data_IF_138721175694
#
_entry.id   IF_138721175694
#
_cell.length_a   1.000
_cell.length_b   1.000
_cell.length_c   1.000
_cell.angle_alpha   90.00
_cell.angle_beta   90.00
_cell.angle_gamma   90.00
#
_symmetry.space_group_name_H-M   'P 1'
#
loop_
_entity.id
_entity.type
_entity.pdbx_description
1 polymer ?
#
# COMPACT_ATOMS: atom_id res chain seq x y z
N UNK A 1 -18.88 0.34 -30.83
CA UNK A 1 -18.18 1.57 -29.63
C UNK A 1 -17.43 0.85 -28.75
N UNK A 2 -16.16 1.13 -28.79
CA UNK A 2 -15.34 0.54 -27.95
C UNK A 2 -15.26 2.33 -26.28
N UNK A 3 -16.10 1.80 -26.04
CA UNK A 3 -16.56 2.40 -24.19
C UNK A 3 -15.01 1.73 -23.77
N UNK A 4 -14.21 2.76 -23.31
CA UNK A 4 -13.17 2.21 -22.67
C UNK A 4 -13.47 2.29 -21.71
N UNK A 5 -13.10 1.23 -20.36
CA UNK A 5 -13.74 1.11 -19.02
C UNK A 5 -13.18 2.06 -18.59
N UNK A 6 -13.16 2.85 -17.83
CA UNK A 6 -12.56 4.12 -17.17
C UNK A 6 -11.89 3.75 -15.95
N UNK A 7 -10.87 3.05 -16.05
CA UNK A 7 -9.95 3.14 -14.36
C UNK A 7 -10.03 4.36 -13.70
N UNK A 8 -10.29 4.11 -12.18
CA UNK A 8 -10.50 5.23 -11.56
C UNK A 8 -9.00 5.00 -11.06
N UNK A 9 -8.20 6.15 -10.51
CA UNK A 9 -7.18 6.49 -9.43
C UNK A 9 -7.32 7.67 -8.33
N UNK A 10 -7.23 6.92 -7.26
CA UNK A 10 -7.51 7.54 -6.08
C UNK A 10 -6.34 7.97 -5.57
N UNK A 11 -6.21 9.44 -5.17
CA UNK A 11 -5.10 9.84 -3.95
C UNK A 11 -5.47 9.95 -3.19
N UNK A 12 -4.52 9.37 -1.86
CA UNK A 12 -5.05 9.50 -0.25
C UNK A 12 -4.05 9.96 0.20
N UNK A 13 -3.92 10.94 1.04
CA UNK A 13 -3.17 11.72 1.96
C UNK A 13 -3.53 11.81 3.74
N UNK A 14 -2.40 11.53 4.28
CA UNK A 14 -3.00 11.59 5.79
C UNK A 14 -2.93 13.14 5.99
N UNK A 15 -3.50 13.92 6.99
CA UNK A 15 -3.80 15.30 7.39
C UNK A 15 -2.45 15.78 8.44
N UNK A 16 -1.85 17.05 8.18
CA UNK A 16 -0.74 17.39 8.68
C UNK A 16 -0.12 17.55 10.22
N UNK A 17 -1.06 17.47 11.03
CA UNK A 17 -0.84 17.89 12.47
C UNK A 17 0.08 16.93 13.25
N UNK A 18 0.72 15.98 12.76
CA UNK A 18 1.79 15.06 13.80
C UNK A 18 2.44 14.12 12.81
N UNK A 19 3.06 14.53 12.02
CA UNK A 19 4.21 14.42 10.93
C UNK A 19 5.46 14.99 11.01
N UNK A 20 5.82 15.66 11.64
CA UNK A 20 7.29 16.21 12.13
C UNK A 20 7.70 16.31 12.73
N UNK A 21 7.56 14.78 13.40
CA UNK A 21 9.16 14.58 14.39
C UNK A 21 9.37 12.72 13.84
N UNK A 22 8.86 12.35 13.11
CA UNK A 22 9.49 10.97 12.73
C UNK A 22 9.90 10.57 11.37
N UNK A 23 10.05 11.29 10.36
CA UNK A 23 10.12 11.31 8.93
C UNK A 23 11.61 10.96 8.54
N UNK A 24 12.53 11.90 9.44
CA UNK A 24 13.97 11.91 9.08
C UNK A 24 15.25 11.35 9.68
N UNK A 25 14.76 10.08 10.09
CA UNK A 25 15.31 9.12 10.84
C UNK A 25 15.78 7.22 10.40
N UNK A 26 14.61 7.16 9.50
CA UNK A 26 14.22 5.32 9.39
C UNK A 26 15.19 4.84 7.97
N UNK A 27 15.58 5.68 7.78
CA UNK A 27 16.38 4.87 6.30
C UNK A 27 17.73 4.12 6.29
N UNK A 28 17.99 3.93 7.35
CA UNK A 28 19.40 3.15 7.20
C UNK A 28 19.44 2.14 8.45
N UNK A 29 18.75 1.61 8.68
CA UNK A 29 18.28 0.74 9.96
C UNK A 29 17.44 -0.73 9.92
N UNK A 30 18.52 -1.28 9.99
CA UNK A 30 18.08 -3.08 9.66
C UNK A 30 16.58 -3.68 10.32
N UNK A 31 16.20 -4.46 9.81
CA UNK A 31 14.81 -4.84 10.43
C UNK A 31 14.74 -5.50 11.39
N UNK A 32 15.32 -5.64 12.24
CA UNK A 32 15.63 -6.25 13.49
C UNK A 32 15.43 -5.06 14.63
N UNK A 33 15.73 -3.73 13.85
CA UNK A 33 15.53 -2.34 14.82
C UNK A 33 13.97 -2.39 14.49
N UNK A 34 13.79 -2.23 13.54
CA UNK A 34 12.01 -1.88 13.27
C UNK A 34 11.17 -3.03 14.58
N UNK A 35 11.62 -4.07 14.26
CA UNK A 35 11.00 -4.75 15.20
C UNK A 35 10.90 -4.49 17.09
N UNK A 36 11.77 -3.51 17.28
CA UNK A 36 11.82 -3.13 18.39
C UNK A 36 11.22 -1.53 18.59
N UNK A 37 10.57 -0.79 17.79
CA UNK A 37 9.89 0.30 17.49
C UNK A 37 8.39 0.42 17.08
N UNK A 38 8.43 -0.78 16.05
CA UNK A 38 7.23 -1.00 15.20
C UNK A 38 6.51 -1.92 16.32
N UNK A 39 4.82 -1.20 16.42
CA UNK A 39 3.56 -2.05 17.07
C UNK A 39 3.81 -3.52 16.57
N UNK A 40 2.68 -4.36 17.04
CA UNK A 40 2.23 -5.48 16.34
C UNK A 40 1.95 -5.35 15.09
N UNK A 41 1.63 -4.25 14.29
CA UNK A 41 1.11 -4.01 13.03
C UNK A 41 2.41 -3.76 11.79
N UNK A 42 3.57 -3.66 12.63
CA UNK A 42 5.05 -3.73 11.63
C UNK A 42 4.38 -2.46 10.59
N UNK A 43 3.98 -1.46 11.05
CA UNK A 43 3.68 -0.52 9.93
C UNK A 43 4.73 0.88 10.38
N UNK A 44 5.75 0.87 8.95
CA UNK A 44 6.18 1.84 9.58
C UNK A 44 6.18 3.32 8.48
N UNK A 45 4.72 3.43 7.75
CA UNK A 45 4.59 4.28 7.34
C UNK A 45 3.48 5.45 8.56
N UNK A 46 3.06 6.73 8.37
CA UNK A 46 2.51 7.18 9.69
C UNK A 46 1.00 6.59 9.45
N UNK A 47 0.70 6.44 10.93
CA UNK A 47 -0.51 6.17 11.57
C UNK A 47 -1.77 7.18 11.64
N UNK A 48 -2.43 6.74 11.35
CA UNK A 48 -4.01 7.86 11.47
C UNK A 48 -4.83 7.81 12.72
N UNK A 49 -3.99 8.94 13.41
CA UNK A 49 -5.05 9.49 15.05
C UNK A 49 -6.32 10.18 15.02
N UNK A 50 -7.28 9.25 15.46
CA UNK A 50 -8.26 9.80 15.27
C UNK A 50 -8.69 10.17 17.22
N UNK A 51 -8.30 9.61 17.89
CA UNK A 51 -8.38 10.52 19.25
C UNK A 51 -6.68 10.42 19.90
N UNK A 52 -6.63 11.56 20.37
CA UNK A 52 -5.19 12.05 20.92
C UNK A 52 -4.43 10.86 21.96
N UNK A 53 -5.24 10.03 22.35
CA UNK A 53 -4.92 9.17 23.40
C UNK A 53 -4.75 7.89 22.58
N UNK A 54 -4.91 7.76 21.47
CA UNK A 54 -4.73 6.60 20.62
C UNK A 54 -3.35 6.36 20.35
N UNK A 55 -3.10 4.66 20.75
CA UNK A 55 -1.91 4.05 20.71
C UNK A 55 -1.27 3.95 19.14
N UNK A 56 0.03 3.91 19.39
CA UNK A 56 0.41 3.92 17.42
C UNK A 56 -0.28 2.41 16.95
N UNK A 57 -0.30 1.32 17.63
CA UNK A 57 -1.43 0.68 17.07
C UNK A 57 -3.01 0.66 16.63
N UNK A 58 -3.04 1.39 17.30
CA UNK A 58 -4.68 2.04 17.16
C UNK A 58 -4.74 3.13 16.21
N UNK A 59 -3.54 4.01 15.74
CA UNK A 59 -3.13 4.76 14.82
C UNK A 59 -3.44 4.00 13.87
N UNK A 60 -2.38 2.88 13.19
CA UNK A 60 -1.88 1.80 12.14
C UNK A 60 -3.61 1.10 11.97
N UNK A 61 -4.02 0.75 12.70
CA UNK A 61 -5.30 -0.02 12.86
C UNK A 61 -6.45 1.01 11.53
N UNK A 62 -6.60 2.16 12.41
CA UNK A 62 -7.66 3.08 11.87
C UNK A 62 -7.03 3.61 10.50
N UNK A 63 -5.55 3.80 10.19
CA UNK A 63 -5.29 4.25 9.04
C UNK A 63 -5.28 2.76 7.75
N UNK A 64 -5.52 1.36 8.47
CA UNK A 64 -5.89 0.29 7.25
C UNK A 64 -7.09 0.24 7.45
N UNK A 65 -8.06 0.71 8.21
CA UNK A 65 -9.27 0.31 8.07
C UNK A 65 -10.04 1.57 6.75
N UNK A 66 -9.29 3.28 7.36
CA UNK A 66 -9.51 3.87 6.19
C UNK A 66 -9.12 3.57 5.20
N UNK A 67 -8.43 3.24 4.48
CA UNK A 67 -7.64 3.04 2.85
C UNK A 67 -8.68 1.42 2.62
N UNK A 68 -8.72 0.20 3.30
CA UNK A 68 -9.86 -1.02 2.95
C UNK A 68 -11.16 -0.13 2.50
N UNK A 69 -11.66 0.65 3.31
CA UNK A 69 -13.07 1.15 2.93
C UNK A 69 -12.92 2.29 1.63
N UNK A 70 -11.77 3.00 1.79
CA UNK A 70 -11.28 3.76 0.34
C UNK A 70 -11.62 2.73 -0.99
N UNK A 71 -11.08 1.50 -1.09
CA UNK A 71 -10.97 0.53 -1.99
C UNK A 71 -12.41 -0.01 -2.43
N UNK A 72 -13.45 0.13 -1.67
CA UNK A 72 -14.93 -0.56 -1.98
C UNK A 72 -14.37 -2.23 -2.27
N UNK A 73 -14.02 -2.94 -1.62
CA UNK A 73 -13.68 -4.15 -1.39
C UNK A 73 -14.92 -4.87 -1.69
N UNK A 74 -15.20 -5.65 -2.54
CA UNK A 74 -16.57 -7.38 -2.02
C UNK A 74 -15.73 -8.47 -2.04
N UNK A 75 -16.31 -9.38 -1.48
CA UNK A 75 -15.86 -11.10 -1.58
C UNK A 75 -15.64 -11.30 -2.64
N UNK A 76 -14.50 -11.77 -2.92
CA UNK A 76 -14.16 -12.35 -4.07
C UNK A 76 -13.48 -11.63 -4.52
N UNK A 77 -13.33 -10.03 -4.37
CA UNK A 77 -12.26 -9.49 -5.34
C UNK A 77 -11.10 -9.89 -5.10
N UNK A 78 -10.09 -9.70 -6.48
CA UNK A 78 -8.69 -9.52 -6.15
C UNK A 78 -8.08 -8.59 -5.93
N UNK A 79 -7.12 -8.32 -5.13
CA UNK A 79 -6.62 -6.98 -4.50
C UNK A 79 -4.95 -7.14 -4.77
N UNK A 80 -4.38 -6.75 -5.28
CA UNK A 80 -2.78 -6.05 -4.94
C UNK A 80 -2.32 -4.98 -4.19
N UNK A 81 -1.37 -5.43 -3.39
CA UNK A 81 -0.47 -4.42 -2.69
C UNK A 81 0.71 -4.20 -2.87
N UNK A 82 1.05 -3.12 -3.65
CA UNK A 82 2.37 -2.77 -4.60
C UNK A 82 3.07 -2.29 -2.94
N UNK A 83 4.20 -2.66 -2.77
CA UNK A 83 5.22 -2.79 -1.34
C UNK A 83 4.46 -3.14 -0.04
N UNK A 84 3.92 -4.09 -0.31
CA UNK A 84 3.03 -4.89 1.09
C UNK A 84 3.68 -5.08 2.23
N UNK A 85 4.94 -4.50 2.71
CA UNK A 85 5.41 -4.77 3.61
C UNK A 85 5.55 -5.95 4.39
N UNK A 86 5.24 -6.05 5.85
CA UNK A 86 4.85 -7.37 6.44
C UNK A 86 3.56 -8.07 6.13
N UNK A 87 2.86 -6.94 5.46
CA UNK A 87 1.29 -7.67 4.95
C UNK A 87 0.10 -7.57 5.85
N UNK A 88 0.09 -6.56 7.06
CA UNK A 88 -1.17 -5.99 7.66
C UNK A 88 -2.14 -5.94 6.87
N UNK A 89 -1.93 -5.14 6.12
CA UNK A 89 -2.93 -4.73 5.27
C UNK A 89 -4.02 -5.61 4.59
N UNK A 90 -2.99 -6.53 3.93
CA UNK A 90 -3.75 -7.54 3.44
C UNK A 90 -4.22 -8.77 4.00
N UNK A 91 -3.43 -8.93 5.01
CA UNK A 91 -4.30 -9.67 6.03
C UNK A 91 -5.63 -9.07 6.87
N UNK A 92 -5.83 -7.80 6.99
CA UNK A 92 -7.07 -7.19 7.52
C UNK A 92 -8.02 -7.19 6.42
N UNK A 93 -7.42 -6.94 4.75
CA UNK A 93 -8.48 -7.39 3.79
C UNK A 93 -8.91 -8.66 3.65
N UNK A 94 -8.02 -9.71 3.81
CA UNK A 94 -8.71 -11.01 3.54
C UNK A 94 -9.57 -11.21 4.87
N UNK A 95 -9.07 -11.28 5.76
CA UNK A 95 -10.39 -11.33 7.48
C UNK A 95 -11.31 -10.45 6.84
N UNK A 96 -11.61 -9.06 6.99
CA UNK A 96 -12.82 -8.22 7.10
C UNK A 96 -13.70 -8.51 5.73
N UNK A 97 -13.06 -8.86 4.41
CA UNK A 97 -13.45 -8.48 3.11
C UNK A 97 -13.79 -10.12 2.57
N UNK A 98 -12.98 -11.10 3.08
CA UNK A 98 -12.52 -12.04 1.88
C UNK A 98 -12.29 -11.91 0.37
N UNK A 99 -11.49 -11.06 0.28
CA UNK A 99 -10.70 -10.54 -0.56
C UNK A 99 -9.39 -12.01 -0.92
N UNK A 100 -9.06 -11.94 -2.06
CA UNK A 100 -7.93 -12.53 -2.37
C UNK A 100 -6.69 -11.71 -2.65
N UNK A 101 -5.62 -12.01 -2.07
CA UNK A 101 -4.61 -10.61 -1.88
C UNK A 101 -3.43 -10.93 -2.41
N UNK A 102 -2.87 -10.51 -3.49
CA UNK A 102 -1.18 -10.70 -3.48
C UNK A 102 -0.23 -9.27 -2.96
N UNK A 103 0.64 -9.48 -2.55
CA UNK A 103 1.24 -8.92 -2.10
C UNK A 103 2.41 -8.56 -2.67
N UNK A 104 3.18 -7.78 -3.23
CA UNK A 104 5.04 -7.71 -3.57
C UNK A 104 5.77 -6.75 -2.50
N UNK A 105 6.84 -7.37 -2.54
CA UNK A 105 7.98 -6.43 -1.73
C UNK A 105 9.18 -7.09 -2.49
N UNK A 106 10.41 -6.23 -2.35
CA UNK A 106 11.99 -6.39 -2.30
C UNK A 106 12.16 -6.40 -1.49
N UNK A 107 11.96 -6.83 -0.16
CA UNK A 107 12.56 -7.29 1.16
C UNK A 107 12.19 -8.78 1.37
N UNK A 108 13.60 -9.46 1.29
CA UNK A 108 13.58 -11.06 1.55
C UNK A 108 13.08 -11.16 2.77
N UNK A 109 13.31 -10.46 3.87
CA UNK A 109 12.80 -10.61 4.97
C UNK A 109 11.47 -10.47 5.22
N UNK A 110 10.68 -9.18 4.75
CA UNK A 110 9.16 -9.12 5.03
C UNK A 110 8.41 -9.73 4.06
N UNK A 111 9.19 -10.87 3.14
CA UNK A 111 8.58 -11.63 2.07
C UNK A 111 8.48 -13.13 3.03
N UNK A 112 9.42 -13.26 3.52
CA UNK A 112 9.67 -14.53 4.85
C UNK A 112 8.53 -14.71 5.25
N UNK A 113 8.62 -12.97 6.56
CA UNK A 113 8.00 -12.94 7.68
C UNK A 113 6.25 -13.01 7.16
N UNK A 114 6.11 -12.71 5.94
CA UNK A 114 4.10 -12.66 5.58
C UNK A 114 3.95 -13.69 5.33
N UNK A 115 4.46 -14.32 4.60
CA UNK A 115 4.30 -16.26 4.26
C UNK A 115 4.03 -16.85 5.09
N UNK A 116 5.09 -16.33 6.63
CA UNK A 116 4.79 -16.72 7.91
C UNK A 116 3.55 -16.55 8.73
N UNK A 117 3.24 -15.18 8.24
CA UNK A 117 1.92 -14.93 9.05
C UNK A 117 0.96 -15.27 8.51
N UNK A 118 0.90 -15.29 6.87
CA UNK A 118 -0.38 -16.32 5.99
C UNK A 118 -0.13 -17.27 6.54
N UNK A 119 0.45 -17.98 6.63
CA UNK A 119 0.75 -19.81 6.95
C UNK A 119 -0.04 -19.76 8.76
N UNK A 120 0.59 -19.10 9.61
CA UNK A 120 -0.10 -19.08 11.14
C UNK A 120 -1.47 -18.34 11.40
N UNK A 121 -1.76 -17.89 10.60
CA UNK A 121 -2.93 -17.35 10.59
C UNK A 121 -4.34 -18.14 9.33
N UNK A 122 -3.94 -19.10 8.83
CA UNK A 122 -4.53 -19.96 7.97
C UNK A 122 -5.46 -19.35 7.29
N UNK A 123 -4.73 -18.14 6.14
CA UNK A 123 -5.05 -17.50 5.22
C UNK A 123 -4.37 -17.97 3.82
N UNK A 124 -3.49 -19.04 3.70
CA UNK A 124 -3.09 -19.23 2.38
C UNK A 124 -4.24 -19.57 1.27
N UNK A 125 -5.32 -20.12 1.48
CA UNK A 125 -6.70 -19.84 0.31
C UNK A 125 -6.84 -18.28 -0.10
N UNK A 126 -6.39 -17.47 0.75
CA UNK A 126 -6.68 -16.04 0.57
C UNK A 126 -5.47 -15.09 -0.09
N UNK A 127 -4.03 -15.69 0.18
CA UNK A 127 -3.38 -14.84 0.49
C UNK A 127 -2.17 -15.11 0.01
N UNK A 128 -1.21 -14.86 -1.19
CA UNK A 128 0.08 -14.88 -1.75
C UNK A 128 0.96 -13.77 -1.28
N UNK A 129 1.99 -14.05 -1.49
CA UNK A 129 3.31 -12.97 -1.14
C UNK A 129 4.23 -13.31 -2.07
N UNK A 130 4.75 -12.51 -3.17
CA UNK A 130 5.92 -12.52 -4.07
C UNK A 130 7.01 -11.32 -3.59
N UNK A 131 8.43 -11.81 -4.01
CA UNK A 131 10.06 -11.27 -4.14
C UNK A 131 9.95 -10.51 -5.05
N UNK A 132 8.83 -9.69 -5.65
CA UNK A 132 8.81 -8.87 -6.88
C UNK A 132 9.22 -7.49 -7.09
N UNK A 133 9.87 -6.75 -7.90
CA UNK A 133 9.71 -5.26 -8.30
C UNK A 133 8.43 -5.20 -9.39
N UNK A 134 7.97 -3.99 -9.08
CA UNK A 134 6.67 -3.39 -9.44
C UNK A 134 7.02 -3.38 -11.13
N UNK A 135 8.08 -3.18 -11.47
CA UNK A 135 8.33 -3.23 -13.25
C UNK A 135 8.57 -4.64 -13.76
N UNK A 136 8.15 -5.36 -12.98
CA UNK A 136 8.45 -7.11 -13.19
C UNK A 136 6.71 -7.18 -13.65
N UNK A 137 5.67 -6.58 -12.96
CA UNK A 137 4.45 -6.95 -13.10
C UNK A 137 3.85 -7.35 -14.47
N UNK A 138 3.93 -6.33 -15.53
CA UNK A 138 3.57 -6.69 -16.66
C UNK A 138 4.31 -8.02 -17.46
N UNK A 139 5.02 -8.54 -17.07
CA UNK A 139 5.65 -9.86 -17.35
C UNK A 139 4.73 -10.80 -17.05
N UNK A 140 3.73 -10.56 -15.94
CA UNK A 140 2.79 -11.76 -15.34
C UNK A 140 1.64 -11.51 -16.34
N UNK A 141 0.84 -12.36 -16.28
CA UNK A 141 -0.62 -12.10 -17.01
C UNK A 141 -1.59 -11.46 -15.50
N UNK A 142 -1.00 -10.89 -14.70
CA UNK A 142 -1.96 -10.62 -13.80
C UNK A 142 -2.97 -9.48 -14.20
N UNK A 143 -4.50 -9.39 -13.34
CA UNK A 143 -5.80 -8.44 -13.53
C UNK A 143 -6.42 -8.66 -12.54
N UNK A 144 -6.09 -7.46 -11.49
CA UNK A 144 -6.39 -7.14 -10.04
C UNK A 144 -7.72 -6.27 -10.61
N UNK A 145 -9.08 -6.56 -9.29
CA UNK A 145 -9.92 -5.21 -9.02
C UNK A 145 -9.94 -4.27 -8.66
N UNK A 146 -8.57 -4.52 -7.47
CA UNK A 146 -8.17 -2.95 -7.11
C UNK A 146 -6.64 -3.83 -6.41
N UNK A 147 -5.77 -2.42 -6.47
CA UNK A 147 -5.01 -2.35 -6.41
C UNK A 147 -4.35 -1.11 -5.42
N UNK A 148 -3.31 -1.26 -4.46
CA UNK A 148 -2.96 -0.55 -3.50
C UNK A 148 -1.47 -0.48 -3.10
N UNK A 149 -1.37 0.51 -3.26
CA UNK A 149 -0.01 0.80 -2.67
C UNK A 149 0.38 2.27 -1.73
N UNK A 150 0.55 1.58 -0.67
CA UNK A 150 1.29 3.10 0.51
C UNK A 150 2.50 3.03 0.67
N UNK A 151 3.01 4.57 0.54
CA UNK A 151 4.23 4.86 1.35
C UNK A 151 5.33 4.44 0.06
N UNK A 152 4.91 3.99 -1.07
CA UNK A 152 5.82 3.24 -2.20
C UNK A 152 6.27 4.89 -3.01
N UNK A 153 5.46 6.04 -3.31
CA UNK A 153 5.81 6.99 -4.38
C UNK A 153 7.22 7.78 -3.97
N UNK A 154 7.57 7.75 -2.60
CA UNK A 154 8.32 8.03 -2.08
C UNK A 154 10.00 7.49 -2.45
N UNK A 155 10.04 6.18 -2.62
CA UNK A 155 10.44 5.29 -2.73
C UNK A 155 11.24 5.14 -4.40
N UNK A 156 9.94 5.58 -5.17
CA UNK A 156 9.87 4.91 -6.66
C UNK A 156 10.35 6.04 -7.53
N UNK A 157 10.75 7.09 -7.08
CA UNK A 157 11.46 8.76 -7.33
C UNK A 157 10.98 9.36 -8.09
N UNK A 158 10.50 10.61 -8.72
CA UNK A 158 9.94 11.53 -9.55
C UNK A 158 9.80 10.70 -10.98
N UNK A 159 11.18 10.87 -11.14
CA UNK A 159 11.19 10.05 -13.17
C UNK A 159 10.85 9.16 -13.52
N UNK A 160 10.18 8.06 -12.32
CA UNK A 160 9.68 7.01 -12.30
C UNK A 160 8.05 6.73 -11.85
N UNK A 161 7.40 7.47 -11.79
CA UNK A 161 5.82 7.29 -11.86
C UNK A 161 5.09 7.80 -12.29
N UNK A 162 5.72 8.43 -14.02
CA UNK A 162 4.81 7.27 -14.98
C UNK A 162 4.98 5.73 -15.40
N UNK A 163 6.32 5.61 -15.11
CA UNK A 163 6.46 3.93 -15.32
C UNK A 163 5.91 3.10 -14.36
N UNK A 164 5.62 3.46 -13.04
CA UNK A 164 4.68 3.12 -12.10
C UNK A 164 3.43 3.07 -12.42
N UNK A 165 2.73 4.03 -12.56
CA UNK A 165 2.04 4.13 -12.85
C UNK A 165 1.13 2.95 -14.19
N UNK A 166 1.62 3.51 -15.43
CA UNK A 166 2.01 2.32 -16.42
C UNK A 166 1.71 0.98 -16.07
N UNK A 167 3.04 0.34 -15.53
CA UNK A 167 2.88 -0.85 -14.65
C UNK A 167 1.33 -1.37 -14.01
N UNK A 168 0.84 -0.41 -13.22
CA UNK A 168 0.05 -0.63 -12.29
C UNK A 168 -1.38 -0.52 -13.55
N UNK A 169 -1.56 -0.01 -14.31
CA UNK A 169 -2.55 0.43 -15.34
C UNK A 169 -2.58 -0.98 -16.33
N UNK A 170 -1.20 -1.64 -16.60
CA UNK A 170 -1.25 -2.94 -17.29
C UNK A 170 -2.07 -4.07 -16.10
N UNK A 171 -1.87 -4.26 -15.07
CA UNK A 171 -2.15 -5.11 -14.30
C UNK A 171 -3.98 -4.72 -13.28
N UNK A 172 -4.36 -3.48 -13.55
CA UNK A 172 -5.12 -3.46 -13.47
C UNK A 172 -6.82 -3.89 -14.60
N UNK A 173 -7.45 -4.49 -14.35
CA UNK A 173 -8.81 -4.80 -14.55
C UNK A 173 -9.36 -3.34 -15.22
N UNK A 174 -9.87 -3.58 -16.41
CA UNK A 174 -11.00 -2.55 -16.84
C UNK A 174 -12.37 -2.19 -15.90
N UNK A 175 -12.58 -0.94 -15.27
CA UNK A 175 -13.41 -1.01 -14.32
C UNK A 175 -12.73 -0.94 -12.75
N UNK A 176 -11.46 -1.18 -12.38
CA UNK A 176 -10.76 -1.52 -11.59
C UNK A 176 -10.58 0.19 -11.12
N UNK A 177 -9.65 -0.22 -9.32
CA UNK A 177 -9.97 1.32 -8.93
C UNK A 177 -8.55 1.06 -8.54
N UNK A 178 -7.37 2.18 -8.77
CA UNK A 178 -5.80 1.92 -7.69
C UNK A 178 -5.90 2.90 -6.86
N UNK A 179 -5.32 2.68 -5.61
CA UNK A 179 -5.68 3.71 -4.49
C UNK A 179 -3.95 3.78 -4.05
N UNK A 180 -3.50 5.22 -4.47
CA UNK A 180 -1.99 5.52 -4.22
C UNK A 180 -2.24 6.53 -2.75
N UNK A 181 -2.04 5.55 -1.47
CA UNK A 181 -1.99 6.86 -0.31
C UNK A 181 -0.40 6.87 0.05
N UNK A 182 0.18 8.15 -0.13
CA UNK A 182 1.25 8.73 0.35
C UNK A 182 1.50 9.76 1.12
N UNK A 183 2.80 10.01 1.59
CA UNK A 183 3.03 11.56 2.60
C UNK A 183 3.14 12.37 2.45
N UNK A 184 2.40 13.76 2.31
CA UNK A 184 2.17 14.71 1.66
C UNK A 184 3.19 15.62 2.64
N UNK A 185 4.64 16.25 2.58
CA UNK A 185 5.49 16.80 3.32
C UNK A 185 4.76 18.62 2.54
N UNK A 186 4.63 19.24 3.71
CA UNK A 186 3.88 20.29 4.12
C UNK A 186 5.56 21.73 3.76
N UNK A 187 6.03 20.65 2.71
CA UNK A 187 6.77 21.86 1.48
C UNK A 187 6.48 22.44 0.76
N UNK A 188 5.50 23.85 0.66
CA UNK A 188 5.00 24.08 -1.06
C UNK A 188 6.85 24.21 -1.49
N UNK A 189 6.84 23.15 -2.40
CA UNK A 189 7.54 23.55 -3.58
C UNK A 189 6.51 23.65 -4.24
N UNK A 190 6.61 24.56 -5.63
CA UNK A 190 6.69 25.09 -6.46
C UNK A 190 5.96 24.11 -7.29
N UNK A 191 4.71 23.56 -6.93
CA UNK A 191 3.65 22.38 -7.33
C UNK A 191 4.35 21.75 -8.46
N UNK A 192 4.72 20.34 -8.34
CA UNK A 192 5.29 19.74 -9.49
C UNK A 192 4.19 19.25 -10.68
N UNK A 193 4.74 19.45 -12.09
CA UNK A 193 4.08 19.46 -12.81
C UNK A 193 3.17 18.41 -12.96
N UNK A 194 3.81 17.31 -12.50
CA UNK A 194 2.88 16.04 -12.68
C UNK A 194 1.64 15.52 -11.75
N UNK A 195 2.32 16.27 -10.50
CA UNK A 195 0.98 16.80 -9.72
C UNK A 195 -0.32 17.58 -9.95
N UNK A 196 0.06 18.29 -10.47
CA UNK A 196 -0.74 19.53 -11.41
C UNK A 196 -2.10 18.88 -11.95
N UNK A 197 -1.23 17.89 -12.65
CA UNK A 197 -1.28 17.00 -13.80
C UNK A 197 -3.03 16.03 -13.39
N UNK A 198 -2.62 15.02 -12.20
CA UNK A 198 -3.13 13.87 -11.94
C UNK A 198 -3.72 14.60 -10.40
N UNK A 199 -3.93 15.56 -10.04
CA UNK A 199 -4.11 16.17 -8.31
C UNK A 199 -5.64 17.25 -8.82
#
# INVERSE_FOLDING_TARGET
SNESALKKIMFSSTSKKNQEKEVTSHYDIGNDFYKLWLDETMSYSCGYFIHDDDSLYQAQVNKVDYILKKLHLEEGMSLLDIGCGWGFLLIEAAKKYKVHGTGITLSHEQYTEFQKRIKDQGLEDYLTVELMDYRDLPKHDYQFDRVVSVGMLEHVGRDNYQLFLDCVEKVLKPGGLFLLHFISALKEHPGDPWIKKYI
#
